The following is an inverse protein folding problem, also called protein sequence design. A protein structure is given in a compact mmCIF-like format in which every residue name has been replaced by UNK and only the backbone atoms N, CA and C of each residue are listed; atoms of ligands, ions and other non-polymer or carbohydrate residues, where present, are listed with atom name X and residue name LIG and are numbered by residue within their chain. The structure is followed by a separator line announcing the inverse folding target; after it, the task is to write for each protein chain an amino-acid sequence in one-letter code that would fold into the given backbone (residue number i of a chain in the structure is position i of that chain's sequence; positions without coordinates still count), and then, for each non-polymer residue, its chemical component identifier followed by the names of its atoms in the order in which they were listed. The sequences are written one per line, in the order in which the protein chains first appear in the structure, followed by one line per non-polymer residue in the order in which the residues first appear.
data_IF_691702828443
#
_entry.id   IF_691702828443
#
_cell.length_a   1.000
_cell.length_b   1.000
_cell.length_c   1.000
_cell.angle_alpha   90.00
_cell.angle_beta   90.00
_cell.angle_gamma   90.00
#
_symmetry.space_group_name_H-M   'P 1'
#
loop_
_entity.id
_entity.type
_entity.pdbx_description
1 polymer ?
#
# COMPACT_ATOMS: atom_id res chain seq x y z
N UNK A 1 -17.49 -12.56 -5.54
CA UNK A 1 -18.81 -12.62 -5.79
C UNK A 1 -18.48 -11.34 -7.61
N UNK A 2 -19.63 -11.57 -8.47
CA UNK A 2 -19.54 -10.88 -9.64
C UNK A 2 -19.89 -9.28 -8.84
N UNK A 3 -19.54 -8.54 -9.42
CA UNK A 3 -19.26 -7.10 -9.08
C UNK A 3 -19.14 -6.03 -10.40
N UNK A 4 -20.04 -4.95 -10.12
CA UNK A 4 -19.78 -3.82 -11.35
C UNK A 4 -20.34 -4.17 -12.49
N UNK A 5 -19.65 -3.81 -13.72
CA UNK A 5 -20.26 -4.29 -14.92
C UNK A 5 -21.15 -5.63 -15.33
N UNK A 6 -20.59 -6.89 -14.34
CA UNK A 6 -21.09 -8.21 -14.74
C UNK A 6 -22.40 -8.61 -13.74
N UNK A 7 -22.28 -7.73 -12.71
CA UNK A 7 -23.39 -8.07 -11.39
C UNK A 7 -24.35 -7.93 -11.56
N UNK A 8 -25.26 -8.04 -12.57
CA UNK A 8 -26.48 -8.11 -12.89
C UNK A 8 -26.53 -8.96 -14.33
N UNK A 9 -25.48 -9.84 -14.77
CA UNK A 9 -25.80 -10.17 -16.14
C UNK A 9 -24.72 -11.59 -16.23
N UNK A 10 -25.50 -12.88 -16.75
CA UNK A 10 -24.74 -14.00 -16.58
C UNK A 10 -24.20 -14.60 -15.23
N UNK A 11 -24.05 -15.80 -14.75
CA UNK A 11 -24.04 -17.04 -14.19
C UNK A 11 -22.38 -16.73 -14.39
N UNK A 12 -21.67 -16.28 -12.56
CA UNK A 12 -20.75 -16.94 -12.45
C UNK A 12 -20.29 -18.37 -11.24
N UNK A 13 -19.33 -19.64 -11.64
CA UNK A 13 -19.09 -20.39 -11.13
C UNK A 13 -17.85 -20.34 -10.66
N UNK A 14 -17.30 -20.53 -9.65
CA UNK A 14 -15.88 -20.80 -9.06
C UNK A 14 -15.49 -22.18 -8.08
N UNK A 15 -14.45 -22.70 -8.38
CA UNK A 15 -14.00 -23.63 -7.95
C UNK A 15 -12.54 -23.79 -7.51
N UNK A 16 -11.54 -24.76 -6.83
CA UNK A 16 -10.52 -24.66 -6.42
C UNK A 16 -10.03 -25.93 -6.75
N UNK A 17 -8.61 -25.76 -7.26
CA UNK A 17 -8.00 -27.36 -8.31
C UNK A 17 -6.76 -26.82 -8.06
N UNK A 18 -5.88 -27.69 -6.72
CA UNK A 18 -4.39 -27.63 -7.00
C UNK A 18 -3.84 -25.95 -6.55
N UNK A 19 -4.52 -25.73 -5.55
CA UNK A 19 -4.19 -24.00 -5.42
C UNK A 19 -4.38 -22.80 -6.02
N UNK A 20 -5.08 -23.26 -7.54
CA UNK A 20 -5.56 -22.61 -8.38
C UNK A 20 -6.90 -22.56 -8.16
N UNK A 21 -7.63 -20.99 -8.18
CA UNK A 21 -8.67 -20.50 -8.57
C UNK A 21 -9.62 -20.05 -9.79
N UNK A 22 -10.41 -21.19 -10.78
CA UNK A 22 -10.80 -21.37 -11.88
C UNK A 22 -12.22 -20.75 -11.27
N UNK A 23 -12.32 -19.59 -12.18
CA UNK A 23 -13.55 -18.37 -12.59
C UNK A 23 -14.30 -18.80 -13.48
N UNK A 24 -15.53 -19.27 -13.77
CA UNK A 24 -16.07 -19.42 -14.85
C UNK A 24 -17.24 -18.29 -14.22
N UNK A 25 -17.47 -17.12 -15.65
CA UNK A 25 -18.74 -16.24 -15.92
C UNK A 25 -19.19 -16.79 -17.48
N UNK A 26 -20.62 -16.78 -17.48
CA UNK A 26 -21.13 -17.44 -18.65
C UNK A 26 -22.62 -16.73 -18.64
N UNK A 27 -23.26 -16.45 -19.62
CA UNK A 27 -24.06 -16.17 -20.19
C UNK A 27 -25.08 -16.87 -21.15
N UNK A 28 -26.17 -17.53 -20.80
CA UNK A 28 -26.58 -18.51 -21.49
C UNK A 28 -28.15 -17.82 -22.40
N UNK A 29 -27.97 -16.69 -21.89
CA UNK A 29 -29.34 -15.74 -23.16
C UNK A 29 -28.48 -15.12 -24.48
N UNK A 30 -26.92 -15.17 -24.37
CA UNK A 30 -26.03 -14.60 -25.01
C UNK A 30 -25.91 -13.47 -24.78
N UNK A 31 -26.00 -12.68 -23.81
CA UNK A 31 -25.53 -11.45 -23.26
C UNK A 31 -24.28 -11.36 -23.46
N UNK A 32 -23.56 -9.99 -23.71
CA UNK A 32 -22.57 -9.98 -23.89
C UNK A 32 -22.08 -8.51 -22.96
N UNK A 33 -20.94 -8.44 -22.26
CA UNK A 33 -20.20 -7.27 -21.71
C UNK A 33 -20.12 -6.19 -22.63
N UNK A 34 -20.65 -5.58 -22.48
CA UNK A 34 -20.55 -4.31 -23.90
C UNK A 34 -19.32 -3.37 -23.14
N UNK A 35 -18.14 -2.77 -24.22
CA UNK A 35 -17.15 -1.77 -23.76
C UNK A 35 -17.20 -0.84 -23.09
N UNK A 36 -16.01 -1.21 -21.98
CA UNK A 36 -16.62 -0.01 -20.68
C UNK A 36 -15.14 -0.75 -19.57
N UNK A 37 -15.59 0.40 -18.77
CA UNK A 37 -13.86 0.22 -17.76
C UNK A 37 -14.66 -0.54 -16.27
N UNK A 38 -13.99 -0.89 -15.30
CA UNK A 38 -14.82 -1.28 -13.98
C UNK A 38 -14.58 -2.64 -13.66
N UNK A 39 -14.56 -2.72 -12.56
CA UNK A 39 -14.24 -4.03 -11.87
C UNK A 39 -15.20 -5.00 -12.13
N UNK A 40 -14.99 -5.78 -12.65
CA UNK A 40 -15.88 -7.58 -13.23
C UNK A 40 -16.20 -9.00 -12.07
N UNK A 41 -15.29 -8.89 -10.95
CA UNK A 41 -15.20 -9.75 -10.47
C UNK A 41 -14.36 -9.40 -8.91
N UNK A 42 -14.80 -9.50 -7.38
CA UNK A 42 -14.07 -9.41 -6.08
C UNK A 42 -13.75 -11.35 -6.07
N UNK A 43 -12.71 -11.35 -5.94
CA UNK A 43 -12.04 -12.41 -5.36
C UNK A 43 -11.83 -12.43 -3.49
N UNK A 44 -12.16 -13.77 -2.47
CA UNK A 44 -11.97 -13.15 -1.39
C UNK A 44 -10.92 -13.86 -1.44
N UNK A 45 -9.71 -14.16 -0.53
CA UNK A 45 -8.79 -15.36 -0.15
C UNK A 45 -8.77 -15.34 1.07
N UNK A 46 -8.84 -16.49 1.96
CA UNK A 46 -7.96 -16.31 3.60
C UNK A 46 -6.94 -17.20 3.57
N UNK A 47 -6.16 -16.29 3.97
CA UNK A 47 -4.91 -16.86 4.30
C UNK A 47 -4.34 -18.00 5.13
N UNK A 48 -3.78 -19.15 4.87
CA UNK A 48 -4.08 -20.26 5.89
C UNK A 48 -3.05 -19.93 6.99
N UNK A 49 -3.71 -20.24 8.51
CA UNK A 49 -3.13 -19.85 9.59
C UNK A 49 -1.71 -20.43 9.60
N UNK A 50 -1.09 -21.32 8.90
CA UNK A 50 0.30 -22.11 8.57
C UNK A 50 0.71 -21.45 7.83
N UNK A 51 0.97 -20.35 7.23
CA UNK A 51 1.60 -19.80 6.16
C UNK A 51 2.89 -19.06 6.85
N UNK A 52 3.93 -19.22 6.04
CA UNK A 52 4.88 -18.48 6.64
C UNK A 52 4.92 -17.24 6.89
N UNK A 53 5.11 -16.00 7.72
CA UNK A 53 5.32 -14.77 7.89
C UNK A 53 6.16 -14.31 6.58
N UNK A 54 5.85 -12.92 6.21
CA UNK A 54 6.81 -12.56 5.48
C UNK A 54 7.24 -13.13 3.74
N UNK A 55 6.32 -14.34 3.70
CA UNK A 55 6.01 -14.48 2.19
C UNK A 55 5.61 -13.86 1.32
N UNK A 56 5.94 -13.52 0.07
CA UNK A 56 5.64 -13.25 -1.16
C UNK A 56 4.42 -14.07 -2.01
N UNK A 57 3.63 -13.53 -2.13
CA UNK A 57 2.57 -14.26 -2.74
C UNK A 57 2.20 -13.88 -3.75
N UNK A 58 1.99 -14.09 -4.90
CA UNK A 58 1.90 -13.87 -6.66
C UNK A 58 0.38 -13.73 -6.74
N UNK A 59 -0.48 -13.25 -7.69
CA UNK A 59 -1.81 -13.55 -7.68
C UNK A 59 -1.80 -13.14 -9.22
N UNK A 60 -2.39 -13.38 -10.48
CA UNK A 60 -2.57 -13.60 -11.32
C UNK A 60 -3.13 -14.74 -12.46
N UNK A 61 -3.71 -14.07 -13.73
CA UNK A 61 -4.62 -14.86 -14.36
C UNK A 61 -3.28 -15.42 -15.04
N UNK A 62 -3.47 -16.60 -15.04
CA UNK A 62 -2.64 -18.15 -15.38
C UNK A 62 -3.21 -17.80 -17.43
N UNK A 63 -1.96 -18.90 -17.75
CA UNK A 63 -2.28 -19.11 -19.60
C UNK A 63 -3.34 -19.12 -19.77
N UNK A 64 -4.07 -20.23 -19.03
CA UNK A 64 -5.56 -20.99 -19.58
C UNK A 64 -6.64 -20.16 -19.30
N UNK A 65 -6.62 -19.04 -18.91
CA UNK A 65 -7.75 -18.40 -18.81
C UNK A 65 -7.59 -17.18 -20.08
N UNK A 66 -9.43 -17.39 -20.19
CA UNK A 66 -9.46 -16.65 -21.68
C UNK A 66 -10.74 -16.31 -21.46
N UNK A 67 -10.75 -15.30 -22.39
CA UNK A 67 -12.05 -14.38 -22.71
C UNK A 67 -12.60 -14.61 -24.25
N UNK A 68 -13.82 -14.38 -24.42
CA UNK A 68 -14.22 -15.15 -25.80
C UNK A 68 -15.55 -13.87 -26.09
N UNK A 69 -15.41 -13.54 -26.97
CA UNK A 69 -17.23 -12.75 -27.90
C UNK A 69 -18.03 -13.97 -27.70
N UNK A 70 -19.16 -13.20 -28.15
CA UNK A 70 -20.49 -13.57 -28.45
C UNK A 70 -20.96 -15.05 -28.99
N UNK A 71 -19.65 -15.48 -30.55
CA UNK A 71 -19.39 -16.39 -31.04
C UNK A 71 -18.40 -17.54 -30.67
N UNK A 72 -17.83 -17.32 -29.95
CA UNK A 72 -16.31 -18.20 -28.95
C UNK A 72 -15.51 -17.72 -29.29
N UNK A 73 -14.85 -17.08 -30.04
CA UNK A 73 -13.43 -16.56 -30.73
C UNK A 73 -12.80 -16.09 -29.67
N UNK A 74 -11.71 -16.31 -28.98
CA UNK A 74 -11.23 -15.71 -27.60
C UNK A 74 -10.42 -14.74 -28.30
N UNK A 75 -10.36 -13.67 -27.38
CA UNK A 75 -9.79 -12.46 -27.45
C UNK A 75 -8.66 -12.44 -26.77
N UNK A 76 -7.42 -11.60 -26.93
CA UNK A 76 -6.48 -11.24 -26.42
C UNK A 76 -6.45 -10.30 -25.44
N UNK A 77 -5.93 -10.86 -24.18
CA UNK A 77 -5.88 -9.85 -22.88
C UNK A 77 -4.42 -9.20 -22.33
N UNK A 78 -3.89 -8.92 -21.82
CA UNK A 78 -3.20 -8.26 -21.41
C UNK A 78 -3.65 -8.33 -19.65
N UNK A 79 -2.79 -8.60 -18.57
CA UNK A 79 -3.10 -8.87 -17.21
C UNK A 79 -1.68 -8.53 -15.99
N UNK A 80 -1.86 -7.64 -15.35
CA UNK A 80 -0.92 -7.75 -14.37
C UNK A 80 -1.14 -8.42 -12.96
N UNK A 81 0.08 -9.15 -12.45
CA UNK A 81 -0.38 -9.74 -11.21
C UNK A 81 -0.48 -8.82 -10.51
N UNK A 82 -0.68 -9.13 -9.17
CA UNK A 82 -0.36 -8.58 -7.41
C UNK A 82 0.14 -9.38 -7.05
N UNK A 83 1.10 -8.72 -6.31
CA UNK A 83 1.86 -9.09 -5.18
C UNK A 83 1.44 -8.48 -3.83
N UNK A 84 1.34 -9.41 -2.83
CA UNK A 84 0.96 -9.55 -1.49
C UNK A 84 1.94 -10.66 -0.61
N UNK A 85 2.32 -10.19 0.80
CA UNK A 85 3.28 -10.46 1.56
C UNK A 85 2.47 -10.99 2.99
N UNK A 86 2.19 -12.49 3.24
CA UNK A 86 1.87 -13.05 4.10
C UNK A 86 2.01 -12.47 5.33
N UNK A 87 1.48 -12.45 6.65
CA UNK A 87 1.63 -12.44 8.00
C UNK A 87 1.20 -10.96 8.38
N UNK A 88 1.67 -10.70 9.61
CA UNK A 88 1.53 -9.20 10.08
C UNK A 88 2.47 -8.52 10.04
N UNK A 89 2.32 -7.19 8.93
CA UNK A 89 3.66 -6.43 9.22
C UNK A 89 4.13 -5.89 10.70
N UNK A 90 5.41 -6.42 10.38
CA UNK A 90 6.46 -5.47 11.59
C UNK A 90 6.00 -4.64 11.93
N UNK A 91 6.38 -3.67 11.31
CA UNK A 91 5.72 -1.90 11.32
C UNK A 91 4.77 -1.85 10.37
N UNK A 92 3.96 -0.61 10.79
CA UNK A 92 2.68 -0.19 10.12
C UNK A 92 2.85 1.41 10.25
N UNK A 93 3.05 2.25 9.34
CA UNK A 93 3.03 3.50 9.03
C UNK A 93 2.20 4.12 8.56
N UNK A 94 1.21 5.42 9.66
CA UNK A 94 0.24 6.12 8.77
C UNK A 94 0.84 7.62 9.08
N UNK A 95 0.42 8.52 8.33
CA UNK A 95 0.38 10.13 8.24
C UNK A 95 -1.50 10.11 9.00
N UNK A 96 -0.99 11.65 9.79
CA UNK A 96 -1.87 12.10 10.47
C UNK A 96 -2.00 13.21 10.54
N UNK A 97 -2.91 14.14 9.50
CA UNK A 97 -3.09 15.34 9.39
C UNK A 97 -3.05 16.15 11.05
N UNK A 98 -2.56 17.35 11.63
CA UNK A 98 -2.56 18.10 12.46
C UNK A 98 -3.02 19.39 12.51
N UNK A 99 -3.03 19.79 11.49
CA UNK A 99 -2.91 20.95 10.95
C UNK A 99 -3.48 20.99 8.99
N UNK A 100 -3.43 22.29 8.47
CA UNK A 100 -3.49 22.63 7.14
C UNK A 100 -2.15 21.89 6.65
N UNK A 101 -1.19 22.42 7.35
CA UNK A 101 0.30 22.61 6.95
C UNK A 101 1.18 21.46 7.94
N UNK A 102 0.67 21.05 9.23
CA UNK A 102 1.12 19.90 10.05
C UNK A 102 0.52 18.45 9.81
N UNK A 103 1.62 17.34 9.76
CA UNK A 103 1.32 16.16 9.93
C UNK A 103 2.25 15.31 10.76
N UNK A 104 1.96 14.40 11.75
CA UNK A 104 2.52 13.47 12.17
C UNK A 104 2.54 12.08 11.19
N UNK A 105 4.23 11.39 11.73
CA UNK A 105 4.17 10.12 11.05
C UNK A 105 4.14 9.24 12.68
N UNK A 106 3.02 8.64 12.24
CA UNK A 106 2.63 7.48 13.53
C UNK A 106 3.05 5.84 13.07
N UNK A 107 3.52 5.55 14.01
CA UNK A 107 4.17 3.75 14.08
C UNK A 107 3.94 3.14 14.67
N UNK A 108 3.43 2.09 14.03
CA UNK A 108 3.15 1.03 15.41
C UNK A 108 3.74 -0.38 14.66
N UNK A 109 4.75 -0.75 16.00
CA UNK A 109 5.56 -1.72 15.72
C UNK A 109 5.69 -2.93 16.66
N UNK A 110 5.50 -4.00 16.05
CA UNK A 110 5.39 -5.45 17.12
C UNK A 110 7.35 -5.91 17.42
N UNK A 111 8.17 -4.97 16.72
CA UNK A 111 9.46 -5.54 17.15
C UNK A 111 10.24 -4.28 17.57
N UNK A 112 11.31 -4.45 17.50
CA UNK A 112 12.73 -3.19 18.04
C UNK A 112 13.17 -2.41 17.15
N UNK A 113 12.92 -0.96 16.54
CA UNK A 113 13.34 -0.37 15.61
C UNK A 113 14.43 0.48 15.62
N UNK A 114 15.77 0.41 14.77
CA UNK A 114 16.56 1.18 14.86
C UNK A 114 16.50 2.26 14.21
N UNK A 115 16.12 2.23 12.97
CA UNK A 115 16.58 3.32 12.20
C UNK A 115 15.14 3.16 10.86
N UNK A 116 14.57 4.30 11.06
CA UNK A 116 14.02 4.50 9.73
C UNK A 116 14.61 5.34 8.52
N UNK A 117 14.23 5.48 7.26
CA UNK A 117 13.98 6.62 6.39
C UNK A 117 12.57 6.41 5.50
N UNK A 118 11.94 7.15 4.83
CA UNK A 118 10.87 7.52 4.58
C UNK A 118 11.31 8.67 3.56
N UNK A 119 10.47 8.59 2.10
CA UNK A 119 10.56 9.11 0.85
C UNK A 119 8.93 9.71 0.82
N UNK A 120 8.12 10.53 1.21
CA UNK A 120 6.84 10.96 1.44
C UNK A 120 7.00 11.96 -0.24
N UNK A 121 5.90 11.92 -0.93
CA UNK A 121 5.47 12.89 -1.90
C UNK A 121 3.86 13.27 -1.44
N UNK A 122 3.22 14.88 -2.07
CA UNK A 122 2.04 15.38 -2.31
C UNK A 122 1.78 15.32 -3.68
N UNK A 123 0.78 14.70 -3.99
CA UNK A 123 0.00 15.22 -5.64
C UNK A 123 -1.32 15.59 -5.52
N UNK A 124 -1.38 16.31 -6.28
CA UNK A 124 -0.55 17.58 -6.94
C UNK A 124 0.87 18.15 -6.21
N UNK A 125 1.91 18.70 -6.01
CA UNK A 125 3.02 19.02 -5.40
C UNK A 125 3.18 20.54 -5.57
N UNK A 126 2.17 20.66 -4.52
CA UNK A 126 1.61 22.01 -3.30
C UNK A 126 2.00 22.43 -2.68
N UNK A 127 3.10 21.43 -1.88
CA UNK A 127 3.88 22.00 -0.24
C UNK A 127 5.07 21.71 -0.52
N UNK A 128 6.29 22.54 0.20
CA UNK A 128 7.39 22.21 0.35
C UNK A 128 7.72 22.20 1.89
N UNK A 129 8.57 21.50 2.03
CA UNK A 129 8.65 20.74 3.62
C UNK A 129 9.86 21.99 3.80
N UNK A 130 9.35 22.10 5.49
CA UNK A 130 10.10 23.24 6.43
C UNK A 130 10.89 22.17 7.12
N UNK A 131 10.11 21.59 7.98
CA UNK A 131 11.46 21.23 9.51
C UNK A 131 10.69 19.42 9.52
N UNK A 132 11.42 18.77 10.15
CA UNK A 132 10.48 17.54 10.91
C UNK A 132 11.17 17.34 12.31
N UNK A 133 10.64 17.32 13.31
CA UNK A 133 11.04 17.04 14.67
C UNK A 133 11.02 15.74 15.03
N UNK A 134 11.95 15.10 15.70
CA UNK A 134 11.30 13.56 16.58
C UNK A 134 10.47 14.11 17.94
N UNK A 135 9.74 12.82 18.13
CA UNK A 135 8.80 12.85 19.33
C UNK A 135 9.34 12.37 20.57
N UNK A 136 8.46 12.32 21.45
CA UNK A 136 8.98 11.66 22.84
C UNK A 136 9.06 10.09 22.61
N UNK A 137 8.84 9.68 21.49
CA UNK A 137 8.88 8.11 21.42
C UNK A 137 9.96 8.09 20.48
N UNK A 138 10.74 8.37 20.04
CA UNK A 138 12.23 8.10 19.57
C UNK A 138 13.04 9.28 20.40
N UNK A 139 13.30 9.38 22.01
CA UNK A 139 14.10 10.37 22.58
C UNK A 139 15.80 10.45 21.94
N UNK A 140 15.97 9.26 21.45
CA UNK A 140 17.41 8.82 21.83
C UNK A 140 17.78 8.76 20.04
N UNK A 141 16.76 9.54 19.32
CA UNK A 141 16.80 9.61 17.63
C UNK A 141 17.20 10.85 17.33
N UNK A 142 17.85 10.85 16.26
CA UNK A 142 18.11 12.32 15.64
C UNK A 142 17.29 12.03 14.34
N UNK A 143 16.69 13.27 14.03
CA UNK A 143 15.55 12.69 12.91
C UNK A 143 15.65 13.89 12.27
N UNK A 144 15.78 13.59 10.94
CA UNK A 144 16.14 15.10 9.97
C UNK A 144 15.67 14.95 8.90
N UNK A 145 15.39 15.76 8.08
CA UNK A 145 14.18 16.05 6.76
C UNK A 145 14.75 16.79 5.72
N UNK A 146 14.77 16.65 4.42
CA UNK A 146 15.18 17.11 3.57
C UNK A 146 14.44 17.18 2.35
N UNK A 147 13.86 18.68 1.25
CA UNK A 147 13.28 18.46 0.14
C UNK A 147 14.34 17.72 -0.82
N UNK A 148 13.40 16.92 -1.99
CA UNK A 148 14.29 16.38 -2.87
C UNK A 148 13.64 16.45 -4.04
N UNK A 149 13.77 16.88 -5.16
CA UNK A 149 13.23 17.03 -5.93
C UNK A 149 11.44 17.24 -6.31
N UNK A 150 10.90 17.87 -4.86
CA UNK A 150 9.51 17.76 -4.42
C UNK A 150 8.98 16.64 -3.53
N UNK A 151 9.86 15.96 -3.38
CA UNK A 151 9.12 14.94 -2.33
C UNK A 151 9.70 14.80 -1.01
N UNK A 152 9.90 14.64 0.13
CA UNK A 152 10.43 14.65 1.34
C UNK A 152 10.82 13.51 2.19
N UNK A 153 12.40 13.24 2.03
CA UNK A 153 13.31 12.40 2.69
C UNK A 153 13.38 13.02 4.14
N UNK A 154 12.88 11.75 4.93
CA UNK A 154 13.19 12.06 6.50
C UNK A 154 13.41 10.54 6.91
N UNK A 155 14.60 11.29 7.90
CA UNK A 155 15.88 10.32 8.13
C UNK A 155 15.82 10.34 9.76
N UNK A 156 15.70 8.89 10.58
CA UNK A 156 15.38 8.56 11.84
C UNK A 156 16.56 7.82 12.18
N UNK A 157 17.49 8.02 12.97
CA UNK A 157 18.69 7.06 13.46
C UNK A 157 19.59 7.19 14.80
N UNK A 158 19.53 6.32 15.43
CA UNK A 158 20.19 6.42 16.71
C UNK A 158 22.03 6.61 16.85
N UNK A 159 23.08 7.41 17.03
CA UNK A 159 24.25 7.30 17.42
C UNK A 159 24.64 6.47 18.14
N UNK A 160 24.17 6.17 19.17
CA UNK A 160 23.96 5.16 20.18
C UNK A 160 24.03 3.44 19.79
N UNK A 161 23.03 3.45 19.01
CA UNK A 161 22.59 2.33 18.91
C UNK A 161 21.26 1.95 19.62
N UNK A 162 20.60 3.14 19.91
CA UNK A 162 19.04 3.09 20.56
C UNK A 162 18.05 2.38 19.79
N UNK A 163 17.66 1.76 19.68
CA UNK A 163 15.96 1.61 19.66
C UNK A 163 14.80 2.56 20.07
N UNK A 164 13.70 2.24 19.08
CA UNK A 164 12.52 2.82 19.64
C UNK A 164 11.61 1.28 19.86
N UNK A 165 11.44 1.31 21.13
CA UNK A 165 10.96 0.39 21.65
C UNK A 165 9.22 -0.18 20.97
N UNK A 166 8.71 -1.62 21.18
CA UNK A 166 7.65 -1.87 20.67
C UNK A 166 6.15 -0.55 21.19
N UNK A 167 5.21 -0.80 20.10
CA UNK A 167 4.22 -0.13 20.68
C UNK A 167 3.80 0.71 19.47
N UNK A 168 3.10 2.07 19.99
CA UNK A 168 2.33 2.71 18.41
C UNK A 168 2.24 3.87 19.19
N UNK A 169 2.93 5.54 18.45
CA UNK A 169 2.22 6.27 18.71
C UNK A 169 3.46 7.51 17.19
N UNK A 170 3.02 8.78 17.56
CA UNK A 170 3.95 9.61 16.98
C UNK A 170 5.55 9.46 16.55
N UNK A 171 6.11 9.04 16.11
CA UNK A 171 7.64 8.51 15.33
C UNK A 171 7.93 10.19 15.38
N UNK A 172 7.77 11.23 14.19
CA UNK A 172 8.05 12.63 13.68
C UNK A 172 6.85 13.55 13.52
N UNK A 173 6.76 14.81 13.80
CA UNK A 173 6.15 15.91 13.67
C UNK A 173 6.58 16.84 12.09
N UNK A 174 5.85 17.00 11.23
CA UNK A 174 6.17 17.37 9.94
C UNK A 174 5.63 18.34 9.83
N UNK A 175 6.86 19.74 9.44
CA UNK A 175 5.80 20.94 9.05
C UNK A 175 6.07 21.30 7.50
N UNK A 176 4.86 21.94 6.82
CA UNK A 176 4.99 21.97 5.56
C UNK A 176 4.22 23.83 5.16
N UNK A 177 4.98 23.96 4.29
CA UNK A 177 4.42 25.33 3.76
C UNK A 177 3.79 25.10 2.50
N UNK A 178 2.27 25.43 2.64
CA UNK A 178 1.55 25.94 1.32
C UNK A 178 1.80 26.37 0.57
N UNK A 179 2.08 26.55 -1.08
CA UNK A 179 2.48 26.90 -2.31
C UNK A 179 1.62 27.56 -2.95
N UNK A 180 0.56 27.21 -2.21
CA UNK A 180 -1.28 27.65 -3.03
C UNK A 180 -1.84 28.46 -2.52
N UNK A 181 -1.47 29.38 -1.24
CA UNK A 181 -2.49 30.60 -0.55
C UNK A 181 -3.52 30.76 -1.13
N UNK A 182 -4.68 30.28 -0.52
CA UNK A 182 -6.13 31.37 -0.95
C UNK A 182 -6.57 30.10 -2.07
N UNK A 183 -6.44 29.32 -2.31
CA UNK A 183 -7.25 28.43 -3.39
C UNK A 183 -7.59 26.96 -2.35
N UNK A 184 -8.64 26.61 -2.37
CA UNK A 184 -9.58 25.55 -2.18
C UNK A 184 -8.61 24.20 -3.17
N UNK A 185 -7.87 23.65 -2.56
CA UNK A 185 -7.55 22.28 -3.66
C UNK A 185 -7.35 21.01 -2.38
N UNK A 186 -7.21 19.86 -2.76
CA UNK A 186 -7.03 18.67 -2.01
C UNK A 186 -5.69 18.11 -2.59
N UNK A 187 -4.53 17.74 -1.99
CA UNK A 187 -3.25 17.00 -2.14
C UNK A 187 -3.05 15.35 -1.27
N UNK A 188 -2.96 14.55 -1.80
CA UNK A 188 -2.77 13.37 -1.33
C UNK A 188 -1.45 13.40 -1.09
N UNK A 189 -1.20 12.54 0.25
CA UNK A 189 0.15 12.24 0.35
C UNK A 189 0.54 10.95 0.85
N UNK A 190 1.50 10.38 0.36
CA UNK A 190 1.89 9.33 -0.28
C UNK A 190 3.85 8.71 0.65
N UNK A 191 3.30 7.47 0.89
CA UNK A 191 4.80 7.34 1.29
C UNK A 191 5.19 6.31 -0.35
N UNK A 192 6.20 7.07 -0.80
CA UNK A 192 6.92 6.52 -2.18
C UNK A 192 7.75 5.30 -1.54
N UNK A 193 8.41 5.14 -0.51
CA UNK A 193 9.28 4.39 -0.28
C UNK A 193 9.26 4.32 1.62
N UNK A 194 9.57 3.84 2.27
CA UNK A 194 9.46 3.32 3.64
C UNK A 194 10.79 2.53 3.65
N UNK A 195 11.78 2.32 4.58
CA UNK A 195 12.56 1.25 5.10
C UNK A 195 12.83 1.69 6.31
N UNK A 196 12.67 0.58 7.15
CA UNK A 196 12.86 0.55 8.65
C UNK A 196 13.64 -0.32 8.83
N UNK A 197 14.53 -0.76 10.04
CA UNK A 197 15.61 -1.46 10.07
C UNK A 197 15.35 -1.72 11.28
N UNK A 198 15.65 -3.28 12.01
CA UNK A 198 15.98 -3.38 12.93
C UNK A 198 17.08 -3.02 13.91
N UNK A 199 17.53 -3.79 15.12
CA UNK A 199 18.61 -3.86 15.75
C UNK A 199 20.24 -4.55 14.73
N UNK A 200 19.71 -5.08 14.14
CA UNK A 200 20.49 -5.71 13.28
C UNK A 200 21.07 -5.05 12.15
N UNK A 201 20.73 -3.91 11.59
CA UNK A 201 20.50 -3.08 10.30
C UNK A 201 19.62 -4.24 9.62
N UNK A 202 19.04 -5.01 10.05
CA UNK A 202 18.16 -5.50 8.34
C UNK A 202 16.76 -4.96 8.32
N UNK A 203 16.50 -4.80 7.11
CA UNK A 203 15.23 -4.25 6.59
C UNK A 203 13.87 -4.95 7.40
N UNK A 204 13.10 -4.45 7.83
CA UNK A 204 11.46 -4.98 8.74
C UNK A 204 10.30 -5.13 7.11
N UNK A 205 9.80 -5.72 7.69
CA UNK A 205 8.45 -5.72 7.09
C UNK A 205 7.37 -4.85 7.43
N UNK A 206 7.31 -3.86 6.28
CA UNK A 206 6.65 -2.49 6.58
C UNK A 206 5.33 -2.66 5.70
N UNK A 207 4.66 -1.37 6.11
CA UNK A 207 3.50 -1.43 5.24
C UNK A 207 3.19 -0.14 5.46
N UNK A 208 2.79 1.07 5.11
CA UNK A 208 2.28 2.03 4.87
C UNK A 208 1.39 2.64 4.01
N UNK A 209 0.45 3.85 4.78
CA UNK A 209 -0.70 3.99 4.52
C UNK A 209 -0.97 5.13 4.94
#
# INVERSE_FOLDING_TARGET
QPVGIISNVGTVSNSEVDGESIVLWFDFTGAVIEPQSGDILVLTYQVNEDAPDNETIELGLNNLSAFADSAGNAYFYESNNIEFVTGLPDVFLTMVQTSDTDFEIHMENNIEVAGFQMTISDDPNNYSYISVDGTDRCPNHTVSGSDSGGNFVILGFSLTGSTIDVGSGPIAEVSMENNMQGMDFESEFCFDLATISDSSASPVFTVSN
#
